data_IF_358204940189
#
_entry.id   IF_358204940189
#
_cell.length_a   1.000
_cell.length_b   1.000
_cell.length_c   1.000
_cell.angle_alpha   90.00
_cell.angle_beta   90.00
_cell.angle_gamma   90.00
#
_symmetry.space_group_name_H-M   'P 1'
#
loop_
_entity.id
_entity.type
_entity.pdbx_description
1 polymer ?
#
# COMPACT_ATOMS: atom_id res chain seq x y z
N UNK A 1 10.96 35.67 -7.06
CA UNK A 1 9.70 34.71 -7.29
C UNK A 1 8.70 35.40 -7.38
N UNK A 2 7.74 34.82 -7.82
CA UNK A 2 6.09 35.25 -8.04
C UNK A 2 5.74 34.24 -6.89
N UNK A 3 4.66 34.49 -6.06
CA UNK A 3 3.74 34.55 -4.90
C UNK A 3 3.06 33.50 -5.53
N UNK A 4 3.05 32.51 -5.19
CA UNK A 4 1.72 31.83 -5.03
C UNK A 4 0.68 31.68 -4.88
N UNK A 5 -0.63 31.19 -5.39
CA UNK A 5 -2.18 31.67 -4.29
C UNK A 5 -2.09 30.82 -3.17
N UNK A 6 -2.65 30.86 -2.21
CA UNK A 6 -3.17 30.10 -1.27
C UNK A 6 -3.63 28.79 -1.59
N UNK A 7 -4.85 28.54 -2.66
CA UNK A 7 -5.75 27.66 -3.12
C UNK A 7 -4.43 26.65 -4.20
N UNK A 8 -3.26 27.73 -4.62
CA UNK A 8 -2.04 26.71 -5.56
C UNK A 8 -1.21 26.14 -4.48
N UNK A 9 -0.98 26.47 -3.31
CA UNK A 9 -0.17 26.06 -2.47
C UNK A 9 -1.01 24.67 -2.16
N UNK A 10 -2.12 24.87 -1.68
CA UNK A 10 -2.92 23.14 -1.23
C UNK A 10 -2.93 22.35 -1.88
N UNK A 11 -2.96 22.73 -2.97
CA UNK A 11 -2.84 21.09 -3.75
C UNK A 11 -2.03 20.72 -5.04
N UNK A 12 -1.05 21.07 -4.52
CA UNK A 12 0.66 20.91 -4.97
C UNK A 12 1.29 19.89 -4.06
N UNK A 13 1.65 18.81 -5.01
CA UNK A 13 2.68 18.14 -4.46
C UNK A 13 4.07 18.29 -4.02
N UNK A 14 4.60 17.92 -3.29
CA UNK A 14 5.35 18.07 -1.88
C UNK A 14 6.83 18.38 -2.86
N UNK A 15 7.35 17.68 -3.87
CA UNK A 15 8.05 18.18 -4.67
C UNK A 15 8.36 19.47 -5.56
N UNK A 16 6.94 20.06 -5.57
CA UNK A 16 6.66 21.27 -6.12
C UNK A 16 6.75 22.80 -5.42
N UNK A 17 7.16 22.53 -3.89
CA UNK A 17 6.95 23.40 -3.29
C UNK A 17 8.18 23.77 -2.82
N UNK A 18 8.43 25.07 -2.51
CA UNK A 18 9.61 25.35 -1.33
C UNK A 18 9.59 24.70 -0.08
N UNK A 19 10.15 24.90 0.66
CA UNK A 19 9.75 24.75 2.78
C UNK A 19 9.75 24.88 2.77
N UNK A 20 9.68 26.77 2.52
CA UNK A 20 8.80 27.45 3.18
C UNK A 20 7.16 27.24 2.62
N UNK A 21 6.69 27.29 1.35
CA UNK A 21 5.31 26.72 0.85
C UNK A 21 5.06 25.73 1.89
N UNK A 22 5.31 24.55 1.56
CA UNK A 22 5.01 23.45 2.34
C UNK A 22 4.95 23.23 3.99
N UNK A 23 5.63 24.29 4.82
CA UNK A 23 5.17 24.87 5.86
C UNK A 23 4.12 25.72 5.82
N UNK A 24 3.64 26.56 5.28
CA UNK A 24 2.19 27.27 5.04
C UNK A 24 1.22 25.98 4.50
N UNK A 25 1.36 25.07 3.87
CA UNK A 25 0.84 23.70 3.59
C UNK A 25 -0.22 22.99 4.35
N UNK A 26 1.12 23.00 5.60
CA UNK A 26 0.77 22.15 6.77
C UNK A 26 -0.39 23.10 7.90
N UNK A 27 0.05 24.14 7.58
CA UNK A 27 -0.53 25.36 8.48
C UNK A 27 -1.81 25.54 8.19
N UNK A 28 -2.36 25.35 6.74
CA UNK A 28 -3.69 25.15 6.34
C UNK A 28 -3.89 23.84 6.44
N UNK A 29 -3.46 22.53 5.95
CA UNK A 29 -3.60 21.62 6.45
C UNK A 29 -4.28 21.29 7.98
N UNK A 30 -3.95 21.64 8.37
CA UNK A 30 -4.03 21.17 9.90
C UNK A 30 -5.95 21.46 10.51
N UNK A 31 -6.57 22.81 10.25
CA UNK A 31 -7.45 23.04 10.62
C UNK A 31 -8.52 22.25 9.25
N UNK A 32 -8.30 22.50 8.23
CA UNK A 32 -8.94 22.09 7.27
C UNK A 32 -9.06 20.10 7.34
N UNK A 33 -8.08 19.72 7.63
CA UNK A 33 -7.93 18.41 8.18
C UNK A 33 -8.84 18.00 8.96
N UNK A 34 -8.33 18.73 10.39
CA UNK A 34 -9.20 18.22 12.08
C UNK A 34 -11.11 18.52 11.32
N UNK A 35 -11.32 19.42 10.63
CA UNK A 35 -12.56 19.17 10.47
C UNK A 35 -13.38 18.59 9.43
N UNK A 36 -12.55 17.69 8.29
CA UNK A 36 -13.16 16.84 7.35
C UNK A 36 -12.83 15.61 8.20
N UNK A 37 -11.96 15.53 9.27
CA UNK A 37 -12.07 14.49 9.65
C UNK A 37 -12.83 13.88 10.46
N UNK A 38 -13.55 15.01 11.20
CA UNK A 38 -14.88 14.86 12.05
C UNK A 38 -15.86 14.66 11.02
N UNK A 39 -16.10 15.77 9.99
CA UNK A 39 -17.18 15.26 9.20
C UNK A 39 -16.88 13.93 8.46
N UNK A 40 -16.03 12.91 8.14
CA UNK A 40 -15.59 11.94 7.38
C UNK A 40 -16.52 11.09 8.32
N UNK A 41 -15.93 10.95 9.56
CA UNK A 41 -15.95 9.93 10.78
C UNK A 41 -17.46 9.72 11.21
N UNK A 42 -17.87 10.91 11.29
CA UNK A 42 -19.75 11.31 11.30
C UNK A 42 -20.60 10.91 10.41
N UNK A 43 -20.09 11.34 9.14
CA UNK A 43 -21.05 10.72 7.53
C UNK A 43 -21.02 9.39 7.70
N UNK A 44 -19.54 8.66 7.66
CA UNK A 44 -18.92 7.42 7.29
C UNK A 44 -19.90 6.26 8.83
N UNK A 45 -19.03 6.89 9.72
CA UNK A 45 -19.50 5.73 10.53
C UNK A 45 -20.53 5.92 11.82
N UNK A 46 -20.57 7.62 11.96
CA UNK A 46 -21.65 7.64 12.80
C UNK A 46 -23.62 7.60 12.00
N UNK A 47 -23.43 8.16 10.85
CA UNK A 47 -24.87 8.07 10.17
C UNK A 47 -24.98 6.83 9.17
N UNK A 48 -23.82 6.33 8.25
CA UNK A 48 -23.90 5.51 7.42
C UNK A 48 -24.06 4.28 7.74
N UNK A 49 -22.77 4.07 9.07
CA UNK A 49 -22.73 2.44 9.45
C UNK A 49 -23.64 2.86 10.97
N UNK A 50 -23.92 3.67 11.15
CA UNK A 50 -24.65 3.51 13.14
C UNK A 50 -23.96 2.78 14.19
N UNK A 51 -22.10 3.12 14.04
CA UNK A 51 -21.15 3.02 14.80
C UNK A 51 -21.18 4.26 15.20
N UNK A 52 -20.25 4.00 17.06
CA UNK A 52 -19.43 5.42 17.38
C UNK A 52 -18.70 5.68 16.63
N UNK A 53 -18.78 7.28 15.84
CA UNK A 53 -17.54 7.10 14.97
C UNK A 53 -16.88 8.15 15.94
N UNK A 54 -16.48 8.23 17.42
CA UNK A 54 -15.31 9.00 17.73
C UNK A 54 -13.87 8.33 17.47
N UNK A 55 -14.14 7.29 18.22
CA UNK A 55 -12.64 6.34 17.67
C UNK A 55 -12.24 6.12 16.24
N UNK A 56 -12.70 6.07 15.01
CA UNK A 56 -12.86 6.77 13.71
C UNK A 56 -12.19 8.15 13.78
N UNK A 57 -12.30 9.30 14.69
CA UNK A 57 -11.93 10.62 13.97
C UNK A 57 -10.69 10.79 14.46
N UNK A 58 -10.30 9.80 15.51
CA UNK A 58 -8.73 9.19 16.05
C UNK A 58 -7.59 8.79 14.68
N UNK A 59 -8.79 7.82 14.03
CA UNK A 59 -7.90 7.23 12.70
C UNK A 59 -7.30 8.45 11.76
N UNK A 60 -8.91 8.85 11.22
CA UNK A 60 -8.45 9.94 10.30
C UNK A 60 -7.34 11.44 11.17
N UNK A 61 -7.34 11.84 12.37
CA UNK A 61 -6.21 12.24 12.63
C UNK A 61 -4.68 11.69 12.55
N UNK A 62 -4.68 10.71 12.89
CA UNK A 62 -3.53 9.85 12.88
C UNK A 62 -3.38 9.88 11.23
N UNK A 63 -3.99 9.63 10.18
CA UNK A 63 -3.68 10.11 8.72
C UNK A 63 -3.12 11.72 8.71
N UNK A 64 -3.88 12.77 9.17
CA UNK A 64 -3.18 13.95 8.81
C UNK A 64 -2.04 13.97 9.25
N UNK A 65 -1.66 13.61 10.94
CA UNK A 65 -0.24 13.29 11.21
C UNK A 65 0.73 12.66 10.59
N UNK A 66 -0.04 11.72 9.69
CA UNK A 66 1.20 11.31 8.61
C UNK A 66 1.57 12.07 7.44
N UNK A 67 0.62 12.68 6.61
CA UNK A 67 0.87 13.68 5.98
C UNK A 67 1.56 15.40 6.54
N UNK A 68 1.27 15.47 7.65
CA UNK A 68 1.89 16.35 7.58
C UNK A 68 3.47 16.37 8.28
N UNK A 69 3.70 15.08 8.55
CA UNK A 69 5.33 14.36 8.76
C UNK A 69 5.75 14.43 7.25
N UNK A 70 5.31 13.54 6.83
CA UNK A 70 5.99 13.49 5.27
C UNK A 70 6.25 14.96 4.55
N UNK A 71 5.25 16.09 4.94
CA UNK A 71 5.30 17.50 4.36
C UNK A 71 6.74 18.10 4.99
N UNK A 72 6.92 17.67 6.29
CA UNK A 72 7.54 18.24 6.96
C UNK A 72 9.26 17.95 6.62
N UNK A 73 9.16 16.42 7.22
CA UNK A 73 10.36 16.09 6.52
C UNK A 73 10.66 15.31 4.91
N UNK A 74 9.88 16.40 4.11
CA UNK A 74 9.84 15.55 2.41
C UNK A 74 11.53 15.75 1.80
N UNK A 75 12.47 16.80 2.00
CA UNK A 75 13.30 16.79 1.66
C UNK A 75 14.54 15.61 2.55
N UNK A 76 14.67 15.55 3.46
CA UNK A 76 14.93 14.52 4.18
C UNK A 76 14.77 12.69 3.62
N UNK A 77 13.41 12.94 3.34
CA UNK A 77 12.64 11.53 3.20
C UNK A 77 12.96 11.25 1.46
N UNK A 78 12.76 12.40 0.93
CA UNK A 78 13.27 12.36 -0.55
C UNK A 78 15.05 12.10 -1.01
N UNK A 79 15.90 12.88 -0.24
CA UNK A 79 17.03 12.08 0.04
C UNK A 79 17.27 11.09 -0.07
N UNK A 80 16.76 10.31 1.52
CA UNK A 80 16.83 9.18 1.72
C UNK A 80 16.30 7.70 1.12
N UNK A 81 15.55 7.88 0.67
CA UNK A 81 14.60 6.91 -0.15
C UNK A 81 14.20 7.18 -1.79
N UNK A 82 14.34 8.88 -2.04
CA UNK A 82 13.67 8.41 -3.74
C UNK A 82 12.40 8.78 -3.79
N UNK A 83 11.53 9.84 -3.20
CA UNK A 83 10.01 9.64 -2.86
C UNK A 83 9.73 10.39 -5.01
N UNK A 84 10.45 11.25 -5.06
CA UNK A 84 10.04 12.16 -6.73
C UNK A 84 10.02 10.90 -7.66
N UNK A 85 9.03 10.88 -8.57
CA UNK A 85 8.77 9.88 -9.34
C UNK A 85 10.27 9.99 -10.28
N UNK A 86 10.71 8.58 -10.83
CA UNK A 86 11.31 8.38 -11.69
C UNK A 86 11.25 7.49 -12.65
N UNK A 87 10.70 7.91 -14.39
CA UNK A 87 10.19 7.21 -14.88
C UNK A 87 8.76 6.75 -14.50
N UNK A 88 8.50 7.13 -13.37
CA UNK A 88 7.21 6.35 -12.71
C UNK A 88 5.59 7.21 -13.47
N UNK A 89 4.71 5.98 -14.30
CA UNK A 89 3.55 6.87 -14.84
C UNK A 89 2.62 7.26 -13.12
N UNK A 90 2.77 7.38 -12.12
CA UNK A 90 2.01 7.87 -10.56
C UNK A 90 2.84 9.40 -10.45
N UNK A 91 2.27 9.95 -9.43
CA UNK A 91 2.76 11.13 -8.76
C UNK A 91 4.05 10.79 -8.01
N UNK A 92 4.12 9.72 -7.73
CA UNK A 92 5.13 9.44 -6.42
C UNK A 92 5.73 7.94 -7.10
N UNK A 93 7.00 7.85 -7.01
CA UNK A 93 7.76 6.61 -7.01
C UNK A 93 7.29 5.52 -6.22
N UNK A 94 7.91 4.33 -6.46
CA UNK A 94 7.54 3.23 -5.67
C UNK A 94 7.91 3.22 -3.96
N UNK A 95 8.94 4.02 -3.60
CA UNK A 95 9.57 4.17 -2.44
C UNK A 95 8.65 5.20 -1.42
N UNK A 96 7.76 6.51 -2.67
CA UNK A 96 6.95 7.51 -1.98
C UNK A 96 6.02 6.62 -1.30
N UNK A 97 5.41 5.95 -2.13
CA UNK A 97 4.11 5.78 -1.82
C UNK A 97 4.49 4.07 -0.64
N UNK A 98 5.47 3.45 -0.67
CA UNK A 98 5.44 2.50 0.55
C UNK A 98 6.17 3.43 1.95
N UNK A 99 6.80 4.73 1.79
CA UNK A 99 6.74 5.84 2.84
C UNK A 99 5.31 6.18 3.18
N UNK A 100 4.72 6.16 2.37
CA UNK A 100 3.48 6.96 2.69
C UNK A 100 2.75 5.77 3.23
N UNK A 101 2.61 5.30 3.14
CA UNK A 101 1.76 3.84 3.85
C UNK A 101 2.22 3.65 5.18
N UNK A 102 3.82 3.58 5.16
CA UNK A 102 4.44 3.33 6.92
C UNK A 102 3.96 4.84 7.58
N UNK A 103 4.30 5.70 7.31
CA UNK A 103 3.74 6.83 8.08
C UNK A 103 2.16 7.30 8.71
N UNK A 104 1.21 6.45 7.42
CA UNK A 104 -0.27 6.41 7.59
C UNK A 104 -0.42 4.71 8.40
N UNK A 105 0.51 3.80 8.79
CA UNK A 105 0.20 2.56 9.33
C UNK A 105 -0.05 2.34 11.01
N UNK A 106 -0.22 3.71 11.52
CA UNK A 106 -0.23 3.72 12.94
C UNK A 106 -2.63 4.21 12.99
N UNK A 107 -2.73 4.95 11.66
CA UNK A 107 -4.15 5.18 11.17
C UNK A 107 -4.23 3.74 10.93
N UNK A 108 -4.14 2.93 10.51
CA UNK A 108 -4.80 1.77 9.58
C UNK A 108 -5.06 0.75 10.42
N UNK A 109 -4.22 0.73 11.79
CA UNK A 109 -4.08 -0.38 12.73
C UNK A 109 -5.66 0.75 13.62
N UNK A 110 -5.49 2.07 13.82
CA UNK A 110 -6.06 2.24 14.77
C UNK A 110 -7.53 2.35 14.54
N UNK A 111 -7.77 2.72 13.06
CA UNK A 111 -9.19 2.34 12.32
C UNK A 111 -9.74 1.07 12.25
N UNK A 112 -8.43 0.50 12.45
CA UNK A 112 -9.52 -1.64 12.74
C UNK A 112 -9.57 -1.59 13.67
N UNK A 113 -8.78 -1.34 14.35
CA UNK A 113 -9.01 -1.77 16.29
C UNK A 113 -10.41 -1.37 16.32
N UNK A 114 -10.54 0.16 16.00
CA UNK A 114 -11.81 1.32 15.96
C UNK A 114 -13.07 0.26 15.93
N UNK A 115 -12.82 -0.39 14.12
CA UNK A 115 -13.72 -1.17 14.02
C UNK A 115 -13.90 -2.21 14.71
N UNK A 116 -13.01 -2.98 15.66
CA UNK A 116 -13.58 -4.33 16.55
C UNK A 116 -14.12 -3.76 17.94
N UNK A 117 -13.77 -2.80 18.48
CA UNK A 117 -14.40 -2.17 19.53
C UNK A 117 -15.89 -1.53 19.14
N UNK A 118 -16.16 -1.14 18.18
CA UNK A 118 -17.52 -0.50 17.98
C UNK A 118 -18.16 -1.76 17.57
N UNK A 119 -17.57 -2.41 17.15
CA UNK A 119 -18.74 -4.19 16.44
C UNK A 119 -18.45 -5.01 17.81
N UNK A 120 -17.80 -4.75 19.08
CA UNK A 120 -18.07 -5.47 20.15
C UNK A 120 -17.18 -6.90 20.12
N UNK A 121 -16.47 -6.64 18.76
CA UNK A 121 -15.13 -7.53 18.50
C UNK A 121 -13.67 -7.30 18.92
N UNK A 122 -13.07 -6.84 19.67
CA UNK A 122 -12.32 -6.41 19.59
C UNK A 122 -11.14 -7.22 19.38
N UNK A 123 -11.27 -8.21 19.50
CA UNK A 123 -10.31 -9.33 19.12
C UNK A 123 -10.09 -9.46 17.27
N UNK A 124 -11.32 -9.29 16.94
CA UNK A 124 -11.28 -9.50 15.08
C UNK A 124 -10.52 -7.91 15.30
N UNK A 125 -10.91 -6.81 15.20
CA UNK A 125 -10.19 -5.74 15.41
C UNK A 125 -8.99 -5.46 15.48
N UNK A 126 -8.61 -6.10 16.14
CA UNK A 126 -6.94 -6.26 17.05
C UNK A 126 -6.02 -7.31 15.94
N UNK A 127 -6.72 -8.45 15.47
CA UNK A 127 -6.09 -8.98 14.51
C UNK A 127 -5.75 -8.51 12.58
N UNK A 128 -7.04 -7.64 12.43
CA UNK A 128 -7.38 -7.04 11.57
C UNK A 128 -6.50 -5.84 11.38
N UNK A 129 -6.06 -5.32 12.51
CA UNK A 129 -5.42 -4.15 12.57
C UNK A 129 -3.69 -4.39 12.29
N UNK A 130 -3.01 -5.73 12.79
CA UNK A 130 -2.27 -6.60 12.54
C UNK A 130 -1.99 -7.15 10.97
N UNK A 131 -3.01 -7.46 10.60
CA UNK A 131 -3.64 -7.67 8.94
C UNK A 131 -3.13 -6.31 8.11
N UNK A 132 -3.49 -5.23 8.39
CA UNK A 132 -3.27 -4.01 8.00
C UNK A 132 -1.56 -3.73 8.06
N UNK A 133 -1.27 -3.44 9.13
CA UNK A 133 0.37 -3.27 9.03
C UNK A 133 0.90 -3.96 8.69
N UNK A 134 1.30 -5.49 8.65
CA UNK A 134 2.16 -6.34 8.83
C UNK A 134 2.34 -6.22 6.99
N UNK A 135 1.80 -5.98 5.92
CA UNK A 135 1.98 -6.09 4.91
C UNK A 135 2.86 -4.40 4.23
N UNK A 136 2.50 -3.28 5.18
CA UNK A 136 3.28 -1.86 5.09
C UNK A 136 4.56 -2.73 5.31
N UNK A 137 5.15 -2.93 6.66
CA UNK A 137 6.11 -3.19 6.91
C UNK A 137 6.93 -4.55 6.10
N UNK A 138 6.45 -5.50 5.69
CA UNK A 138 7.18 -6.23 4.46
C UNK A 138 7.38 -5.40 3.23
N UNK A 139 6.93 -4.51 2.70
CA UNK A 139 7.19 -3.52 1.21
C UNK A 139 8.45 -2.80 2.13
N UNK A 140 8.03 -2.20 3.52
CA UNK A 140 9.33 -1.28 3.92
C UNK A 140 10.48 -1.85 3.98
N UNK A 141 10.49 -2.96 4.75
CA UNK A 141 11.89 -4.13 4.70
C UNK A 141 12.50 -4.33 3.61
N UNK A 142 11.44 -4.46 1.97
CA UNK A 142 12.15 -4.36 0.61
C UNK A 142 11.90 -3.19 0.29
N UNK A 143 12.38 -1.97 1.05
CA UNK A 143 12.09 -0.43 -0.26
C UNK A 143 13.41 -0.07 -1.05
N UNK A 144 14.24 -1.43 -0.94
CA UNK A 144 15.68 -1.29 -1.81
C UNK A 144 15.78 -2.80 -2.83
N UNK A 145 14.56 -3.14 -2.75
CA UNK A 145 13.95 -4.25 -3.68
C UNK A 145 13.58 -4.22 -4.87
N UNK A 146 13.02 -2.71 -5.13
CA UNK A 146 11.87 -2.60 -5.53
C UNK A 146 11.93 -0.87 -5.78
N UNK A 147 11.60 -0.33 -7.13
CA UNK A 147 11.77 0.37 -7.60
C UNK A 147 10.86 1.12 -8.64
N UNK A 148 11.41 2.42 -9.36
CA UNK A 148 10.31 2.39 -10.50
C UNK A 148 10.79 1.72 -11.85
N UNK A 149 12.27 1.65 -11.96
CA UNK A 149 12.68 0.37 -12.92
C UNK A 149 12.09 -0.32 -12.97
N UNK A 150 11.63 -1.23 -11.69
CA UNK A 150 11.04 -2.42 -11.85
C UNK A 150 9.39 -2.35 -12.50
N UNK A 151 8.55 -1.49 -12.90
CA UNK A 151 8.08 -1.20 -14.12
C UNK A 151 8.08 -1.54 -15.35
N UNK A 152 9.98 -1.43 -16.07
CA UNK A 152 10.08 -1.48 -17.12
C UNK A 152 10.29 -3.29 -17.51
N UNK A 153 9.15 -3.66 -18.72
CA UNK A 153 9.30 -5.02 -19.13
C UNK A 153 9.53 -4.65 -20.96
N UNK A 154 10.61 -5.96 -21.37
CA UNK A 154 11.31 -6.44 -22.28
C UNK A 154 9.59 -6.87 -23.08
N UNK A 155 9.29 -5.81 -24.18
CA UNK A 155 8.55 -5.92 -25.05
C UNK A 155 8.66 -6.69 -26.62
N UNK A 156 9.56 -7.09 -26.40
CA UNK A 156 10.34 -7.78 -27.90
C UNK A 156 11.34 -7.67 -28.49
N UNK A 157 11.88 -7.91 -29.50
CA UNK A 157 13.55 -6.87 -30.26
C UNK A 157 12.00 -6.15 -31.57
N UNK A 158 12.78 -4.95 -31.49
CA UNK A 158 12.61 -3.66 -32.37
C UNK A 158 13.84 -3.73 -33.00
N UNK A 159 13.41 -4.28 -34.60
CA UNK A 159 15.33 -3.99 -35.56
C UNK A 159 15.02 -2.43 -35.61
N UNK A 160 16.45 -1.58 -35.38
CA UNK A 160 16.20 -0.53 -35.19
C UNK A 160 16.73 -0.14 -36.59
N UNK A 161 16.18 1.05 -37.96
CA UNK A 161 16.58 1.07 -39.00
C UNK A 161 18.00 2.16 -38.49
N UNK A 162 19.00 1.68 -39.47
CA UNK A 162 20.41 1.21 -39.85
C UNK A 162 20.86 2.87 -39.15
N UNK A 163 20.11 4.08 -38.78
CA UNK A 163 20.54 5.33 -38.46
C UNK A 163 18.87 5.48 -37.55
N UNK A 164 19.35 6.09 -36.27
CA UNK A 164 18.47 6.43 -35.75
C UNK A 164 19.13 7.85 -35.02
N UNK A 165 18.42 9.04 -35.19
CA UNK A 165 19.23 10.39 -35.04
C UNK A 165 18.17 10.74 -33.66
N UNK A 166 18.73 10.89 -32.07
CA UNK A 166 18.57 10.98 -30.70
C UNK A 166 18.10 12.71 -30.78
N UNK A 167 16.83 12.57 -29.62
CA UNK A 167 16.80 14.03 -29.42
C UNK A 167 17.18 15.25 -29.43
N UNK A 168 18.58 15.04 -28.94
CA UNK A 168 19.94 16.19 -28.86
C UNK A 168 20.89 15.92 -30.19
N UNK A 169 20.25 15.22 -31.27
CA UNK A 169 21.04 15.43 -32.39
C UNK A 169 22.32 14.53 -32.66
N UNK A 170 22.13 13.73 -32.21
CA UNK A 170 23.30 12.52 -31.94
C UNK A 170 23.19 10.81 -32.86
N UNK A 171 23.40 10.81 -33.95
CA UNK A 171 23.42 9.73 -34.55
C UNK A 171 24.06 8.15 -33.91
N UNK A 172 23.16 7.90 -33.53
CA UNK A 172 23.58 6.67 -32.91
C UNK A 172 23.86 5.10 -34.11
N UNK A 173 24.48 5.53 -34.48
CA UNK A 173 25.49 4.22 -35.30
C UNK A 173 25.66 2.90 -34.72
N UNK A 174 24.84 2.66 -34.27
CA UNK A 174 24.34 0.93 -33.28
C UNK A 174 25.00 -0.02 -34.80
N UNK A 175 25.88 -0.96 -35.02
CA UNK A 175 26.25 -2.15 -35.66
C UNK A 175 25.21 -3.28 -35.10
N UNK A 176 24.18 -3.36 -34.26
CA UNK A 176 23.85 -4.00 -33.65
C UNK A 176 22.23 -3.29 -33.86
N UNK A 177 21.66 -4.32 -35.26
CA UNK A 177 20.17 -3.78 -35.71
C UNK A 177 18.94 -4.39 -34.70
N UNK A 178 19.43 -4.41 -33.51
CA UNK A 178 18.39 -5.02 -32.25
C UNK A 178 18.24 -4.61 -31.04
N UNK A 179 17.25 -3.34 -30.85
CA UNK A 179 16.80 -2.81 -29.37
C UNK A 179 15.60 -3.61 -28.86
N UNK A 180 15.98 -3.97 -27.61
CA UNK A 180 14.75 -4.27 -27.11
C UNK A 180 13.71 -3.32 -26.64
N UNK A 181 12.64 -3.41 -27.19
CA UNK A 181 11.21 -2.16 -27.08
C UNK A 181 10.85 -2.92 -25.48
N UNK A 182 10.90 -1.89 -24.82
CA UNK A 182 10.63 -1.99 -23.51
C UNK A 182 9.16 -1.65 -22.68
N UNK A 183 8.18 -2.33 -22.69
CA UNK A 183 6.71 -1.84 -22.31
C UNK A 183 6.83 -1.52 -20.67
N UNK A 184 6.25 -0.50 -20.84
CA UNK A 184 5.84 -0.03 -18.92
C UNK A 184 4.63 -0.91 -18.59
N UNK A 185 5.02 -1.87 -17.55
CA UNK A 185 4.15 -3.00 -17.17
C UNK A 185 3.09 -1.95 -16.33
N UNK A 186 2.40 -2.45 -15.36
CA UNK A 186 1.63 -2.49 -14.02
C UNK A 186 2.38 -2.39 -12.96
N UNK A 187 3.80 -2.91 -13.07
CA UNK A 187 5.03 -3.34 -12.19
C UNK A 187 4.47 -3.47 -10.47
N UNK A 188 5.28 -3.24 -9.72
CA UNK A 188 4.36 -3.82 -8.55
C UNK A 188 4.40 -2.61 -7.19
N UNK A 189 2.60 -2.28 -8.07
CA UNK A 189 2.21 -1.19 -7.09
C UNK A 189 1.85 -1.03 -5.62
N UNK A 190 2.94 0.01 -5.14
CA UNK A 190 2.62 -0.93 -3.25
C UNK A 190 1.14 -0.92 -3.27
N UNK A 191 0.38 0.57 -3.46
CA UNK A 191 -1.19 0.68 -2.99
C UNK A 191 -1.78 -1.08 -3.50
N UNK A 192 -1.72 -0.99 -4.50
CA UNK A 192 -2.31 -2.32 -5.15
C UNK A 192 -1.61 -4.22 -3.99
N UNK A 193 -0.47 -3.96 -4.19
CA UNK A 193 0.07 -5.07 -3.35
C UNK A 193 -0.24 -4.92 -2.11
N UNK A 194 -0.18 -4.00 -1.16
CA UNK A 194 -0.89 -3.60 0.04
C UNK A 194 -2.47 -4.09 0.11
N UNK A 195 -3.41 -3.39 -0.33
CA UNK A 195 -4.55 -4.03 -0.57
C UNK A 195 -4.46 -5.78 -0.74
N UNK A 196 -4.20 -6.05 -1.66
CA UNK A 196 -4.16 -8.12 -1.93
C UNK A 196 -3.67 -8.54 -1.15
N UNK A 197 -2.67 -8.60 -0.19
CA UNK A 197 -2.37 -8.62 0.67
C UNK A 197 -2.88 -8.52 2.38
N UNK A 198 -4.25 -7.43 2.12
CA UNK A 198 -5.07 -6.81 3.20
C UNK A 198 -5.60 -7.83 3.21
N UNK A 199 -6.48 -7.87 1.67
CA UNK A 199 -7.56 -8.57 1.64
C UNK A 199 -7.48 -10.28 1.88
N UNK A 200 -6.70 -10.63 1.72
CA UNK A 200 -6.36 -11.92 2.37
C UNK A 200 -6.00 -12.31 3.66
N UNK A 201 -5.61 -11.47 4.15
CA UNK A 201 -4.82 -11.93 5.66
C UNK A 201 -5.92 -11.43 6.64
N UNK A 202 -6.75 -10.38 6.16
CA UNK A 202 -7.65 -9.73 7.15
C UNK A 202 -8.83 -10.67 8.02
N UNK A 203 -9.23 -11.21 6.87
CA UNK A 203 -10.38 -12.64 7.24
C UNK A 203 -9.36 -13.24 8.53
N UNK A 204 -8.37 -13.88 8.05
CA UNK A 204 -7.64 -15.37 8.48
C UNK A 204 -6.79 -14.36 9.89
N UNK A 205 -6.64 -13.24 9.53
CA UNK A 205 -5.73 -13.41 10.96
C UNK A 205 -6.51 -12.68 12.09
N UNK A 206 -7.54 -11.93 11.43
CA UNK A 206 -8.72 -11.87 12.32
C UNK A 206 -9.65 -12.72 13.32
N UNK A 207 -10.10 -13.72 12.31
CA UNK A 207 -10.68 -14.54 13.20
C UNK A 207 -9.51 -15.56 13.84
N UNK A 208 -8.45 -15.97 13.64
CA UNK A 208 -7.26 -16.37 14.69
C UNK A 208 -7.23 -15.71 15.88
N UNK A 209 -7.30 -14.29 15.65
CA UNK A 209 -7.34 -13.49 17.18
C UNK A 209 -8.81 -13.66 17.93
N UNK A 210 -9.78 -13.73 17.05
CA UNK A 210 -11.29 -13.75 17.74
C UNK A 210 -11.22 -15.66 18.60
N UNK A 211 -10.26 -16.62 17.48
CA UNK A 211 -10.08 -18.02 17.91
C UNK A 211 -9.47 -17.99 19.46
N UNK A 212 -8.08 -17.18 19.61
CA UNK A 212 -7.69 -16.74 20.88
C UNK A 212 -9.22 -16.26 22.29
N UNK A 213 -9.53 -15.51 21.86
CA UNK A 213 -10.74 -15.13 22.61
C UNK A 213 -11.37 -16.46 23.03
N UNK A 214 -12.39 -16.69 21.79
CA UNK A 214 -13.66 -18.18 21.87
C UNK A 214 -12.89 -19.54 22.66
N UNK A 215 -11.53 -19.42 22.43
CA UNK A 215 -10.89 -20.40 23.58
C UNK A 215 -10.60 -20.13 25.06
N UNK A 216 -10.40 -18.89 24.89
CA UNK A 216 -10.16 -18.64 26.64
C UNK A 216 -11.47 -18.41 27.79
N UNK A 217 -12.35 -18.20 26.70
CA UNK A 217 -13.92 -18.04 26.97
C UNK A 217 -14.65 -19.42 27.25
N UNK A 218 -14.33 -20.16 26.14
CA UNK A 218 -15.21 -21.29 25.90
C UNK A 218 -15.13 -22.82 25.32
N UNK A 219 -13.20 -22.48 25.44
CA UNK A 219 -12.29 -23.98 25.43
C UNK A 219 -12.56 -24.24 24.01
N UNK A 220 -12.83 -23.68 22.76
CA UNK A 220 -13.42 -24.22 21.36
C UNK A 220 -13.15 -22.97 20.45
N UNK A 221 -12.27 -22.50 19.26
CA UNK A 221 -11.53 -23.78 18.92
C UNK A 221 -10.41 -24.23 19.28
N UNK A 222 -9.74 -25.12 19.42
CA UNK A 222 -8.02 -25.10 20.51
C UNK A 222 -7.35 -23.88 20.07
N UNK A 223 -6.30 -23.60 21.39
CA UNK A 223 -5.38 -22.62 21.29
C UNK A 223 -4.45 -22.70 19.83
N UNK A 224 -4.07 -24.06 19.46
CA UNK A 224 -3.26 -24.15 18.13
C UNK A 224 -4.20 -24.10 17.30
N UNK A 225 -5.30 -24.18 16.62
CA UNK A 225 -6.01 -24.06 15.79
C UNK A 225 -6.21 -22.14 15.35
N UNK A 226 -5.95 -21.50 16.28
CA UNK A 226 -6.33 -19.88 16.50
C UNK A 226 -4.82 -19.55 16.25
N UNK A 227 -3.69 -20.42 17.04
CA UNK A 227 -2.51 -19.20 16.84
C UNK A 227 -2.12 -19.93 15.36
N UNK A 228 -2.34 -21.37 14.61
CA UNK A 228 -2.44 -21.55 13.03
C UNK A 228 -2.49 -20.85 12.52
N UNK A 229 -4.18 -20.39 11.97
CA UNK A 229 -4.87 -19.66 11.35
C UNK A 229 -4.25 -17.97 10.92
N UNK A 230 -3.59 -17.50 12.57
CA UNK A 230 -2.78 -16.09 12.45
C UNK A 230 -1.30 -16.68 11.99
N UNK A 231 -0.44 -17.78 11.61
CA UNK A 231 0.44 -17.93 10.89
C UNK A 231 0.01 -18.03 9.95
N UNK A 232 -0.87 -18.81 9.14
CA UNK A 232 -1.22 -19.12 7.91
C UNK A 232 -1.68 -17.96 7.38
N UNK A 233 -2.55 -16.98 7.87
CA UNK A 233 -2.85 -15.62 7.61
C UNK A 233 -1.63 -14.25 6.88
N UNK A 234 -0.95 -14.52 7.83
CA UNK A 234 0.72 -13.78 7.62
C UNK A 234 1.12 -14.24 6.50
N UNK A 235 1.59 -16.20 6.65
CA UNK A 235 2.19 -16.13 5.42
C UNK A 235 1.62 -16.03 4.07
N UNK A 236 0.14 -15.88 4.28
CA UNK A 236 -0.87 -15.69 2.70
C UNK A 236 -0.32 -14.61 2.26
N UNK A 237 -0.46 -13.12 3.10
CA UNK A 237 0.06 -12.26 2.89
C UNK A 237 1.58 -12.28 2.61
N UNK A 238 2.04 -12.88 3.56
CA UNK A 238 3.99 -12.78 2.76
C UNK A 238 4.11 -13.11 0.98
N UNK A 239 3.39 -13.87 0.43
CA UNK A 239 3.44 -14.15 -0.81
C UNK A 239 3.33 -13.56 -1.88
N UNK A 240 2.22 -12.52 -1.30
CA UNK A 240 2.23 -10.86 -1.87
C UNK A 240 3.13 -10.06 -2.26
N UNK A 241 4.15 -10.17 -1.08
CA UNK A 241 4.69 -9.53 -0.51
C UNK A 241 6.01 -9.55 -1.21
N UNK A 242 6.21 -10.67 -1.67
CA UNK A 242 7.25 -11.57 -2.79
C UNK A 242 7.09 -11.79 -4.18
N UNK A 243 6.44 -10.84 -4.78
CA UNK A 243 6.05 -11.31 -6.23
C UNK A 243 7.39 -11.49 -7.13
N UNK A 244 8.52 -10.74 -6.87
CA UNK A 244 9.88 -11.79 -7.67
C UNK A 244 10.10 -12.79 -7.59
N UNK A 245 9.38 -13.78 -6.63
CA UNK A 245 9.75 -15.10 -6.21
C UNK A 245 8.89 -15.90 -6.81
N UNK A 246 7.26 -15.25 -6.49
CA UNK A 246 6.70 -15.93 -7.38
C UNK A 246 6.83 -15.79 -9.05
N UNK A 247 7.19 -14.44 -9.43
CA UNK A 247 7.62 -14.68 -10.70
C UNK A 247 8.72 -16.05 -11.38
N UNK A 248 9.00 -16.34 -10.11
CA UNK A 248 10.08 -17.73 -10.65
C UNK A 248 9.23 -18.59 -10.72
N UNK A 249 8.51 -19.31 -10.25
CA UNK A 249 7.33 -20.20 -10.05
C UNK A 249 5.94 -20.01 -11.13
N UNK A 250 5.75 -18.96 -11.39
CA UNK A 250 4.51 -18.93 -12.32
C UNK A 250 5.42 -18.46 -13.62
N UNK A 251 4.79 -19.06 -15.07
CA UNK A 251 5.19 -19.13 -16.06
C UNK A 251 4.34 -17.50 -16.71
N UNK A 252 4.40 -16.54 -16.37
CA UNK A 252 3.60 -15.39 -16.30
C UNK A 252 4.27 -13.96 -15.72
N UNK A 253 4.67 -13.17 -16.72
CA UNK A 253 5.26 -11.87 -16.47
C UNK A 253 4.31 -10.84 -15.32
N UNK A 254 4.80 -11.02 -14.12
CA UNK A 254 3.73 -10.73 -13.36
C UNK A 254 3.46 -9.14 -12.91
N UNK A 255 4.38 -8.44 -13.58
CA UNK A 255 4.69 -6.65 -14.42
C UNK A 255 3.61 -6.17 -14.83
N UNK A 256 3.34 -7.19 -15.88
CA UNK A 256 2.01 -6.97 -16.81
C UNK A 256 0.78 -7.00 -16.73
N UNK A 257 0.07 -6.34 -17.59
CA UNK A 257 -1.88 -6.56 -17.03
C UNK A 257 -1.91 -7.60 -16.67
N UNK A 258 -1.73 -8.38 -17.55
CA UNK A 258 -1.98 -9.92 -16.93
C UNK A 258 -1.66 -10.40 -15.79
N UNK A 259 -0.29 -10.20 -15.72
CA UNK A 259 0.23 -10.90 -14.46
C UNK A 259 -0.71 -10.19 -13.04
N UNK A 260 -0.46 -8.85 -13.19
CA UNK A 260 -2.17 -8.26 -12.03
C UNK A 260 -3.06 -8.93 -12.23
N UNK A 261 -3.93 -9.32 -12.90
CA UNK A 261 -5.03 -9.91 -13.09
C UNK A 261 -4.89 -11.19 -12.56
N UNK A 262 -3.80 -12.10 -12.83
CA UNK A 262 -3.66 -13.09 -12.17
C UNK A 262 -3.12 -13.13 -10.51
N UNK A 263 -2.53 -12.13 -10.52
CA UNK A 263 -2.19 -11.63 -8.89
C UNK A 263 -3.94 -11.49 -8.03
N UNK A 264 -4.91 -10.64 -8.82
CA UNK A 264 -5.89 -10.71 -8.03
C UNK A 264 -6.67 -11.79 -7.80
N UNK A 265 -6.99 -12.70 -9.35
CA UNK A 265 -7.60 -14.13 -9.25
C UNK A 265 -6.93 -14.47 -8.25
N UNK A 266 -5.75 -15.23 -8.29
CA UNK A 266 -5.17 -15.80 -6.63
C UNK A 266 -5.41 -15.58 -5.44
N UNK A 267 -6.02 -14.30 -5.36
CA UNK A 267 -6.33 -13.62 -3.96
C UNK A 267 -7.70 -14.62 -3.28
N UNK A 268 -8.53 -13.94 -4.56
CA UNK A 268 -9.63 -15.13 -4.26
C UNK A 268 -9.51 -16.33 -4.07
N UNK A 269 -8.37 -17.41 -4.49
CA UNK A 269 -8.59 -18.73 -4.53
C UNK A 269 -8.13 -18.85 -3.20
N UNK A 270 -6.67 -18.30 -2.99
CA UNK A 270 -6.25 -18.51 -1.51
C UNK A 270 -6.84 -18.12 -0.35
N UNK A 271 -7.87 -17.36 -0.52
CA UNK A 271 -8.85 -17.08 0.34
C UNK A 271 -9.68 -18.02 0.37
N UNK A 272 -10.26 -18.68 -0.93
CA UNK A 272 -11.17 -19.41 -0.24
C UNK A 272 -10.40 -21.40 0.18
N UNK A 273 -9.25 -21.08 -0.38
CA UNK A 273 -8.67 -22.42 0.48
C UNK A 273 -8.15 -21.70 1.92
N UNK A 274 -7.75 -20.87 2.19
CA UNK A 274 -8.05 -19.93 3.57
C UNK A 274 -9.07 -20.98 4.45
N UNK A 275 -10.18 -20.32 3.69
CA UNK A 275 -11.36 -20.21 4.51
C UNK A 275 -12.24 -22.08 4.60
N UNK A 276 -11.84 -22.66 3.26
CA UNK A 276 -11.82 -24.40 3.71
C UNK A 276 -11.51 -24.86 4.75
N UNK A 277 -9.80 -24.48 4.92
CA UNK A 277 -8.91 -25.35 6.11
C UNK A 277 -9.33 -24.39 7.34
N UNK A 278 -10.16 -22.77 7.50
CA UNK A 278 -10.56 -22.66 8.19
C UNK A 278 -11.96 -23.68 9.13
N UNK A 279 -12.83 -24.15 8.18
CA UNK A 279 -14.16 -24.83 7.77
C UNK A 279 -13.75 -26.01 9.13
N UNK A 280 -12.41 -26.86 8.45
CA UNK A 280 -11.66 -27.96 9.31
C UNK A 280 -11.71 -27.79 10.68
N UNK A 281 -11.20 -26.93 11.10
CA UNK A 281 -10.19 -26.38 12.21
C UNK A 281 -11.43 -25.55 13.61
N UNK A 282 -12.17 -24.82 13.03
CA UNK A 282 -13.19 -24.48 13.87
C UNK A 282 -14.52 -25.47 13.33
#
# INVERSE_FOLDING_TARGET
>A
MKQRSISEIFFKLPYELSEAERKTQILLLIPFGLITSIILSYIWFGLLIGLNFIPFFIAFCLILLGVIFILYFWDNLDHSYGLKPFNSPFQLSYQGYVIILLCEAPAFFWGMFSLGFTSNNIWFGLGGAVALVYPILGMFLRIKTFNDDSIIIPGGKAVLPDKVVLPDGQELSSGKSEVVETVRGFGFMPISYWILASAIGLYTVGRGFSGIHLYLTGGYPSLEAAVFAIVLGLLLQTVYLFPDKLNNIVPIELRSKKGFIFMFILVFVLFGLSQFVFSLLW
#
